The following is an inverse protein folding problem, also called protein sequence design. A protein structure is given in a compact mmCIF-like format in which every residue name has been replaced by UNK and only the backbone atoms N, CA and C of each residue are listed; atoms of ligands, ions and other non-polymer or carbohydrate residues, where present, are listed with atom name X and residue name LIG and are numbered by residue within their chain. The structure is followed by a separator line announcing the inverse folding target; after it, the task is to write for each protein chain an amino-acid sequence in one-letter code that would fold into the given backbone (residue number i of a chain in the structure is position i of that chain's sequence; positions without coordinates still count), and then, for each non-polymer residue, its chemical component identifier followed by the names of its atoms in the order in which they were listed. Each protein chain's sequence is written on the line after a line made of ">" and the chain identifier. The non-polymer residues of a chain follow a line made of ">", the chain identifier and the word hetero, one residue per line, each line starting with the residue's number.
data_IF_146331527421
#
_entry.id   IF_146331527421
#
_cell.length_a   1.000
_cell.length_b   1.000
_cell.length_c   1.000
_cell.angle_alpha   90.00
_cell.angle_beta   90.00
_cell.angle_gamma   90.00
#
_symmetry.space_group_name_H-M   'P 1'
#
loop_
_entity.id
_entity.type
_entity.pdbx_description
1 polymer ?
#
# COMPACT_ATOMS: atom_id res chain seq x y z
N UNK A 1 18.68 -11.73 15.56
CA UNK A 1 19.28 -11.00 14.47
C UNK A 1 17.67 -10.09 14.31
N UNK A 2 17.52 -8.61 14.64
CA UNK A 2 16.42 -7.91 13.71
C UNK A 2 16.70 -7.80 12.24
N UNK A 3 16.15 -8.38 11.34
CA UNK A 3 16.23 -7.95 10.49
C UNK A 3 15.38 -6.59 9.87
N UNK A 4 16.00 -5.60 9.76
CA UNK A 4 15.43 -4.30 9.33
C UNK A 4 15.16 -4.74 8.58
N UNK A 5 13.47 -5.04 8.45
CA UNK A 5 12.23 -4.65 7.63
C UNK A 5 11.72 -3.79 6.99
N UNK A 6 12.27 -2.30 6.97
CA UNK A 6 11.90 -1.30 6.83
C UNK A 6 12.80 -0.99 5.35
N UNK A 7 12.20 -1.39 4.44
CA UNK A 7 13.05 -0.94 2.75
C UNK A 7 13.11 0.73 2.82
N UNK A 8 12.93 1.52 3.95
CA UNK A 8 12.53 2.89 3.79
C UNK A 8 10.75 3.38 3.07
N UNK A 9 10.99 4.23 3.10
CA UNK A 9 9.52 5.24 2.67
C UNK A 9 8.67 4.66 0.79
N UNK A 10 8.30 3.71 0.56
CA UNK A 10 7.67 3.00 -0.60
C UNK A 10 6.87 4.34 -1.44
N UNK A 11 7.15 3.77 -2.59
CA UNK A 11 6.69 4.61 -3.50
C UNK A 11 4.75 4.93 -3.31
N UNK A 12 4.57 3.96 -2.70
CA UNK A 12 2.83 3.39 -2.82
C UNK A 12 2.84 5.09 -1.00
N UNK A 13 3.38 5.47 -0.26
CA UNK A 13 3.07 6.39 0.56
C UNK A 13 3.21 8.16 -0.53
N UNK A 14 4.06 7.93 -0.90
CA UNK A 14 3.88 8.86 -1.86
C UNK A 14 2.96 9.21 -3.06
N UNK A 15 2.67 8.48 -3.74
CA UNK A 15 1.19 8.20 -4.56
C UNK A 15 0.10 8.55 -3.46
N UNK A 16 -0.03 8.12 -2.31
CA UNK A 16 -1.01 8.35 -1.63
C UNK A 16 -1.00 9.77 -0.84
N UNK A 17 0.02 10.26 -0.34
CA UNK A 17 0.29 11.95 -0.28
C UNK A 17 -0.33 12.93 -1.49
N UNK A 18 0.65 12.91 -2.79
CA UNK A 18 0.21 13.24 -4.13
C UNK A 18 -1.68 12.88 -4.34
N UNK A 19 -2.33 11.85 -4.07
CA UNK A 19 -3.31 11.64 -4.77
C UNK A 19 -4.62 12.32 -2.95
N UNK A 20 -3.58 12.98 -1.84
CA UNK A 20 -4.86 12.87 -0.90
C UNK A 20 -5.80 12.29 -0.28
N UNK A 21 -5.26 10.86 -0.18
CA UNK A 21 -5.83 9.48 -0.02
C UNK A 21 -5.03 8.98 1.52
N UNK A 22 -6.24 9.06 2.19
CA UNK A 22 -5.86 8.49 3.67
C UNK A 22 -5.94 6.82 3.64
N UNK A 23 -5.23 6.28 4.56
CA UNK A 23 -5.50 5.01 4.95
C UNK A 23 -6.82 4.40 4.94
N UNK A 24 -7.99 5.50 5.83
CA UNK A 24 -9.20 4.82 5.51
C UNK A 24 -9.70 5.11 4.70
N UNK A 25 -9.31 5.65 3.49
CA UNK A 25 -10.20 5.40 2.19
C UNK A 25 -9.96 4.36 1.49
N UNK A 26 -8.51 3.57 1.18
CA UNK A 26 -8.11 2.32 1.00
C UNK A 26 -9.18 1.04 1.33
N UNK A 27 -9.08 1.84 2.44
CA UNK A 27 -9.60 0.19 3.49
C UNK A 27 -11.28 0.28 3.39
N UNK A 28 -12.33 1.56 2.82
CA UNK A 28 -13.71 1.66 2.18
C UNK A 28 -13.55 0.96 0.90
N UNK A 29 -12.51 1.41 -0.08
CA UNK A 29 -12.85 1.19 -0.93
C UNK A 29 -12.02 -0.11 -1.01
N UNK A 30 -11.74 -1.09 -0.82
CA UNK A 30 -10.91 -2.56 -0.82
C UNK A 30 -12.68 -3.37 -0.56
N UNK A 31 -12.40 -3.96 -1.45
CA UNK A 31 -13.60 -5.72 -1.74
C UNK A 31 -13.14 -6.68 -1.01
N UNK A 32 -11.38 -6.35 -0.76
CA UNK A 32 -11.24 -7.60 0.56
C UNK A 32 -10.97 -6.69 1.68
N UNK A 33 -11.24 -7.83 2.99
CA UNK A 33 -10.87 -7.45 4.32
C UNK A 33 -9.72 -7.07 4.32
N UNK A 34 -9.40 -5.40 5.03
CA UNK A 34 -8.14 -5.19 4.86
C UNK A 34 -8.39 -3.93 6.04
N UNK A 35 -7.16 -3.85 6.68
CA UNK A 35 -6.78 -3.05 7.86
C UNK A 35 -6.03 -1.88 7.85
N UNK A 36 -6.15 -0.75 8.31
CA UNK A 36 -5.26 0.46 8.42
C UNK A 36 -3.68 0.19 9.04
N UNK A 37 -3.18 -0.85 9.46
CA UNK A 37 -2.02 -1.57 10.25
C UNK A 37 -1.67 -2.17 9.09
N UNK A 38 -2.51 -2.38 8.06
CA UNK A 38 -1.95 -3.53 6.64
C UNK A 38 -0.93 -2.13 5.96
N UNK A 39 -2.13 -1.31 5.46
CA UNK A 39 -1.84 0.04 4.97
C UNK A 39 -0.53 0.87 5.28
N UNK A 40 -0.46 0.88 6.92
CA UNK A 40 0.33 1.56 7.29
C UNK A 40 2.13 0.90 6.84
N UNK A 41 1.55 -0.20 7.16
CA UNK A 41 2.72 -1.32 7.35
C UNK A 41 3.32 -1.03 5.79
N UNK A 42 2.86 -1.10 4.41
CA UNK A 42 2.74 -0.96 3.07
C UNK A 42 4.09 0.45 2.81
N UNK A 43 3.14 1.03 3.44
CA UNK A 43 4.15 3.00 3.54
C UNK A 43 5.26 2.29 4.22
N UNK A 44 5.11 2.20 4.95
CA UNK A 44 6.92 2.34 6.07
C UNK A 44 7.54 1.19 5.39
N UNK A 45 6.98 0.52 4.26
CA UNK A 45 8.06 -0.37 3.88
C UNK A 45 8.81 -1.50 4.26
N UNK A 46 7.76 -1.91 4.90
CA UNK A 46 7.36 -3.32 5.55
C UNK A 46 7.49 -4.65 4.43
N UNK A 47 8.07 -5.12 4.39
CA UNK A 47 8.55 -6.73 3.89
C UNK A 47 6.91 -7.41 3.80
N UNK A 48 5.92 -7.01 2.78
CA UNK A 48 4.63 -7.90 2.80
C UNK A 48 4.67 -9.23 1.71
N UNK A 49 3.79 -9.83 1.83
CA UNK A 49 3.26 -10.93 1.20
C UNK A 49 2.60 -10.61 -0.30
N UNK A 50 2.98 -11.33 -1.47
CA UNK A 50 2.31 -10.96 -2.45
C UNK A 50 0.76 -10.55 -2.64
N UNK A 51 0.00 -12.01 -1.49
CA UNK A 51 -0.70 -11.59 -1.47
C UNK A 51 -1.44 -10.03 -1.05
N UNK A 52 -0.91 -9.80 -0.06
CA UNK A 52 -0.74 -8.26 0.42
C UNK A 52 -0.77 -7.29 0.06
N UNK A 53 0.58 -7.74 -1.30
CA UNK A 53 0.69 -6.51 -1.67
C UNK A 53 -0.88 -6.09 -3.42
N UNK A 54 -1.03 -7.21 -3.20
CA UNK A 54 -2.06 -7.14 -4.20
C UNK A 54 -3.39 -6.73 -4.35
N UNK A 55 -3.88 -6.91 -2.45
CA UNK A 55 -4.93 -6.42 -1.58
C UNK A 55 -4.73 -4.69 -1.58
N UNK A 56 -3.43 -4.06 -1.31
CA UNK A 56 -3.40 -2.79 -1.51
C UNK A 56 -3.59 -2.11 -3.03
N UNK A 57 -2.56 -2.71 -3.91
CA UNK A 57 -2.56 -2.30 -5.31
C UNK A 57 -3.72 -2.48 -5.85
N UNK A 58 -5.12 -3.05 -5.11
CA UNK A 58 -6.62 -3.52 -5.95
C UNK A 58 -7.21 -1.86 -4.97
N UNK A 59 -6.90 -1.97 -3.88
CA UNK A 59 -7.55 -0.97 -2.86
C UNK A 59 -6.91 0.44 -3.88
N UNK A 60 -6.17 0.72 -3.26
CA UNK A 60 -5.35 2.11 -4.47
C UNK A 60 -6.11 2.17 -5.39
N UNK A 61 -5.79 1.08 -6.53
CA UNK A 61 -6.52 1.71 -7.86
C UNK A 61 -7.59 1.76 -8.32
N UNK A 62 -8.62 1.13 -6.99
CA UNK A 62 -10.40 1.62 -6.89
C UNK A 62 -10.51 3.36 -5.97
N UNK A 63 -9.49 3.21 -5.39
CA UNK A 63 -9.45 4.57 -4.57
C UNK A 63 -9.18 5.89 -5.17
N UNK A 64 -8.16 5.66 -6.13
CA UNK A 64 -7.68 6.74 -7.11
C UNK A 64 -8.14 6.51 -8.54
N UNK A 65 -9.04 5.87 -8.90
CA UNK A 65 -9.94 5.62 -10.16
C UNK A 65 -8.68 5.48 -11.24
N UNK A 66 -7.75 4.80 -11.16
CA UNK A 66 -6.85 4.51 -11.79
C UNK A 66 -5.83 3.33 -11.93
N UNK A 67 -5.32 2.76 -13.13
CA UNK A 67 -5.00 1.34 -12.80
C UNK A 67 -2.91 1.78 -12.24
N UNK A 68 -2.56 1.49 -10.97
CA UNK A 68 -1.24 1.55 -10.78
C UNK A 68 -0.49 -0.06 -11.11
N UNK A 69 0.29 -0.44 -10.99
CA UNK A 69 1.38 -1.78 -10.93
C UNK A 69 1.73 -1.78 -10.06
N UNK A 70 2.49 -3.41 -9.51
CA UNK A 70 3.20 -3.61 -8.15
C UNK A 70 4.29 -2.63 -8.44
N UNK A 71 4.82 -3.06 -9.13
CA UNK A 71 6.16 -2.31 -9.00
C UNK A 71 6.37 -0.73 -8.95
N UNK A 72 5.02 0.43 -9.22
CA UNK A 72 4.91 1.75 -9.09
C UNK A 72 4.37 1.78 -7.59
N UNK A 73 3.89 0.83 -6.63
CA UNK A 73 3.91 0.69 -5.37
C UNK A 73 4.94 0.20 -4.68
N UNK A 74 5.76 -0.72 -4.81
CA UNK A 74 6.95 -1.08 -3.77
C UNK A 74 8.35 -1.39 -4.72
N UNK A 75 9.16 -0.99 -4.08
CA UNK A 75 10.44 -0.77 -4.87
C UNK A 75 11.21 -1.95 -4.69
N UNK A 76 10.80 -3.47 -4.53
CA UNK A 76 11.28 -4.50 -3.80
C UNK A 76 10.45 -6.09 -4.51
#
# INVERSE_FOLDING_TARGET
>A
MKQERNLGEQPLAKIMAELGLKPHDLVKASTDPMTHKMIARACKGRWLTLNTKSKVLAALNKAAGKNHALSDLFNY
#
